data_IF_457855618604
#
_entry.id   IF_457855618604
#
_cell.length_a   1.000
_cell.length_b   1.000
_cell.length_c   1.000
_cell.angle_alpha   90.00
_cell.angle_beta   90.00
_cell.angle_gamma   90.00
#
_symmetry.space_group_name_H-M   'P 1'
#
loop_
_entity.id
_entity.type
_entity.pdbx_description
1 polymer ?
#
# COMPACT_ATOMS: atom_id res chain seq x y z
N UNK A 1 -9.86 11.34 4.49
CA UNK A 1 -9.06 9.79 4.93
C UNK A 1 -8.23 9.44 4.31
N UNK A 2 -7.45 8.73 4.80
CA UNK A 2 -5.94 8.65 4.76
C UNK A 2 -5.95 7.46 4.07
N UNK A 3 -5.08 6.84 2.91
CA UNK A 3 -4.87 5.99 2.10
C UNK A 3 -3.61 5.26 2.10
N UNK A 4 -3.22 3.99 2.65
CA UNK A 4 -2.06 3.77 2.73
C UNK A 4 -1.78 2.24 1.75
N UNK A 5 -0.59 2.27 0.98
CA UNK A 5 -0.33 0.89 0.24
C UNK A 5 0.53 0.73 0.82
N UNK A 6 0.72 -0.75 1.56
CA UNK A 6 1.62 -1.19 2.63
C UNK A 6 2.25 -2.40 1.78
N UNK A 7 3.16 -2.39 1.50
CA UNK A 7 4.24 -3.56 0.68
C UNK A 7 5.61 -3.94 1.36
N UNK A 8 6.03 -5.40 1.67
CA UNK A 8 6.62 -6.34 2.41
C UNK A 8 8.19 -5.97 0.91
N UNK A 9 9.16 -5.56 1.37
CA UNK A 9 10.29 -5.07 -0.12
C UNK A 9 10.63 -3.91 0.05
N UNK A 10 11.58 -3.36 -0.83
CA UNK A 10 12.11 -1.95 -0.80
C UNK A 10 12.01 -1.89 -2.34
N UNK A 11 11.31 -0.94 -2.81
CA UNK A 11 11.58 -0.92 -4.39
C UNK A 11 12.51 -0.57 -4.95
N UNK A 12 13.48 -0.84 -6.05
CA UNK A 12 15.17 -0.23 -6.00
C UNK A 12 14.38 1.20 -7.53
N UNK A 13 15.45 1.92 -7.77
CA UNK A 13 15.48 2.85 -8.60
C UNK A 13 14.84 2.33 -10.21
N UNK A 14 13.74 1.41 -10.33
CA UNK A 14 13.55 0.78 -11.41
C UNK A 14 12.14 1.27 -11.98
N UNK A 15 11.58 1.20 -13.33
CA UNK A 15 10.32 1.93 -13.66
C UNK A 15 9.15 1.24 -13.09
N UNK A 16 9.04 0.47 -12.17
CA UNK A 16 7.90 -0.10 -11.34
C UNK A 16 7.59 1.03 -9.62
N UNK A 17 8.93 1.50 -9.68
CA UNK A 17 9.07 2.51 -8.48
C UNK A 17 8.29 4.02 -8.63
N UNK A 18 8.61 4.01 -10.75
CA UNK A 18 8.30 5.34 -10.82
C UNK A 18 6.88 5.01 -11.31
N UNK A 19 6.59 4.50 -11.44
CA UNK A 19 5.73 4.01 -12.07
C UNK A 19 4.23 3.85 -10.58
N UNK A 20 4.52 3.15 -9.50
CA UNK A 20 3.61 3.91 -8.42
C UNK A 20 4.02 4.95 -8.20
N UNK A 21 5.18 5.25 -7.75
CA UNK A 21 5.11 7.12 -7.73
C UNK A 21 3.99 7.91 -8.12
N UNK A 22 4.25 7.99 -9.13
CA UNK A 22 3.08 8.55 -10.73
C UNK A 22 1.62 8.59 -10.28
N UNK A 23 1.56 7.39 -10.04
CA UNK A 23 0.08 6.90 -9.72
C UNK A 23 -0.17 7.43 -8.26
N UNK A 24 0.75 7.34 -7.51
CA UNK A 24 0.02 7.97 -5.74
C UNK A 24 -0.01 9.08 -6.34
N UNK A 25 0.95 10.12 -6.41
CA UNK A 25 0.55 11.02 -7.37
C UNK A 25 -0.80 11.59 -7.43
N UNK A 26 -0.92 11.35 -8.66
CA UNK A 26 -2.24 11.43 -9.30
C UNK A 26 -3.63 10.84 -8.38
N UNK A 27 -3.60 9.69 -8.13
CA UNK A 27 -4.04 9.45 -6.80
C UNK A 27 -4.69 10.48 -5.77
N UNK A 28 -3.39 11.14 -5.06
CA UNK A 28 -3.83 12.12 -4.06
C UNK A 28 -4.31 13.08 -4.63
N UNK A 29 -3.61 13.67 -5.68
CA UNK A 29 -4.74 14.83 -6.58
C UNK A 29 -6.17 14.92 -6.57
N UNK A 30 -6.05 13.62 -7.32
CA UNK A 30 -7.84 13.56 -7.79
C UNK A 30 -9.01 13.13 -6.63
N UNK A 31 -7.78 12.15 -5.45
CA UNK A 31 -8.60 12.05 -4.51
C UNK A 31 -8.78 13.25 -3.37
N UNK A 32 -8.35 14.25 -3.48
CA UNK A 32 -8.33 15.66 -2.39
C UNK A 32 -9.80 16.06 -2.49
N UNK A 33 -10.65 16.47 -3.87
CA UNK A 33 -11.62 16.84 -3.83
C UNK A 33 -12.79 15.91 -3.09
N UNK A 34 -12.53 14.64 -3.44
CA UNK A 34 -13.45 13.56 -3.14
C UNK A 34 -12.76 13.55 -1.34
N UNK A 35 -12.06 13.81 -0.84
CA UNK A 35 -11.76 13.96 0.97
C UNK A 35 -10.72 12.57 0.64
N UNK A 36 -10.17 12.15 0.00
CA UNK A 36 -9.59 11.01 -0.03
C UNK A 36 -8.16 11.45 -0.34
N UNK A 37 -7.17 11.20 0.98
CA UNK A 37 -5.93 11.88 0.78
C UNK A 37 -5.25 12.36 1.99
N UNK A 38 -3.56 11.73 1.89
CA UNK A 38 -2.88 11.44 0.86
C UNK A 38 -3.16 10.02 0.66
N UNK A 39 -2.65 9.61 -0.75
CA UNK A 39 -2.11 8.10 -0.85
C UNK A 39 -0.69 7.68 -0.50
N UNK A 40 -0.14 6.74 0.53
CA UNK A 40 1.24 6.93 1.06
C UNK A 40 1.19 5.55 0.25
N UNK A 41 2.46 5.71 0.12
CA UNK A 41 3.53 4.33 0.03
C UNK A 41 4.52 4.09 0.99
N UNK A 42 4.05 3.06 1.52
CA UNK A 42 4.67 2.07 2.88
C UNK A 42 5.53 0.93 2.81
N UNK A 43 6.88 1.18 2.15
CA UNK A 43 7.57 0.01 2.05
C UNK A 43 8.03 -0.70 3.59
N UNK A 44 8.16 -1.58 4.13
CA UNK A 44 8.51 -2.51 5.25
C UNK A 44 9.18 -3.56 4.38
N UNK A 45 10.30 -3.63 5.42
CA UNK A 45 11.59 -4.61 4.74
C UNK A 45 11.43 -5.09 6.22
N UNK A 46 11.42 -6.88 6.84
CA UNK A 46 11.61 -7.39 7.81
C UNK A 46 13.24 -8.07 7.94
N UNK A 47 13.58 -7.81 9.13
CA UNK A 47 15.00 -7.71 10.08
C UNK A 47 14.82 -9.50 9.45
N UNK A 48 13.73 -10.60 9.18
CA UNK A 48 14.17 -12.29 9.32
C UNK A 48 13.33 -12.54 7.93
N UNK A 49 13.77 -13.78 7.47
CA UNK A 49 13.11 -14.16 6.44
C UNK A 49 11.35 -14.74 6.46
N UNK A 50 10.51 -14.90 6.37
CA UNK A 50 9.31 -15.82 6.21
C UNK A 50 7.97 -14.82 6.80
N UNK A 51 7.07 -15.36 6.40
CA UNK A 51 5.85 -15.01 6.61
C UNK A 51 5.10 -14.19 8.16
N UNK A 52 5.39 -14.87 9.25
CA UNK A 52 5.59 -14.46 10.39
C UNK A 52 6.36 -13.00 10.80
N UNK A 53 7.37 -12.40 10.44
CA UNK A 53 7.87 -11.47 10.84
C UNK A 53 7.44 -10.10 9.62
N UNK A 54 7.38 -10.37 8.62
CA UNK A 54 6.56 -9.75 7.20
C UNK A 54 4.92 -9.23 7.86
N UNK A 55 4.06 -10.49 8.62
CA UNK A 55 2.83 -10.39 8.84
C UNK A 55 2.57 -9.18 9.75
N UNK A 56 3.87 -9.15 11.17
CA UNK A 56 3.93 -8.65 12.38
C UNK A 56 4.35 -7.14 12.11
N UNK A 57 4.84 -7.00 10.92
CA UNK A 57 5.24 -5.47 10.57
C UNK A 57 3.88 -4.70 9.27
N UNK A 58 3.09 -5.97 9.07
CA UNK A 58 2.07 -5.19 8.26
C UNK A 58 1.30 -4.66 9.14
N UNK A 59 0.43 -6.03 10.00
CA UNK A 59 -0.62 -5.70 11.63
C UNK A 59 0.13 -4.28 11.94
N UNK A 60 1.18 -3.99 12.40
CA UNK A 60 1.54 -2.90 13.52
C UNK A 60 1.45 -1.56 12.02
N UNK A 61 1.91 -1.58 10.75
CA UNK A 61 1.82 -0.53 10.13
C UNK A 61 0.39 -0.19 9.69
N UNK A 62 -0.70 -1.16 9.63
CA UNK A 62 -2.09 -0.96 9.58
C UNK A 62 -3.13 -1.12 10.75
N UNK A 63 -2.30 -0.51 12.19
CA UNK A 63 -3.00 -0.22 13.13
C UNK A 63 -3.59 0.85 13.44
N UNK A 64 -5.38 0.64 13.97
CA UNK A 64 -6.13 1.65 13.60
C UNK A 64 -6.63 2.13 12.29
N UNK A 65 -6.10 1.27 10.98
CA UNK A 65 -6.76 1.33 9.90
C UNK A 65 -7.82 0.88 9.30
N UNK A 66 -8.46 0.34 7.97
CA UNK A 66 -9.21 -0.83 7.85
C UNK A 66 -8.43 -1.56 6.41
N UNK A 67 -8.27 -2.40 7.66
CA UNK A 67 -7.10 -3.08 6.76
C UNK A 67 -7.64 -4.19 5.08
N UNK A 68 -7.31 -4.03 3.85
CA UNK A 68 -7.63 -4.07 2.41
C UNK A 68 -6.56 -5.11 2.24
N UNK A 69 -6.28 -6.55 2.37
CA UNK A 69 -5.36 -7.68 1.74
C UNK A 69 -5.77 -7.86 0.59
N UNK A 70 -4.87 -7.70 -0.29
CA UNK A 70 -4.48 -8.16 -2.20
C UNK A 70 -3.78 -9.24 -1.71
N UNK A 71 -4.95 -10.79 -1.91
CA UNK A 71 -4.30 -12.37 -2.14
C UNK A 71 -5.47 -12.77 -3.48
N UNK A 72 -4.75 -13.15 -3.73
CA UNK A 72 -5.42 -13.97 -5.27
C UNK A 72 -6.52 -15.45 -4.84
N UNK A 73 -6.99 -15.07 -3.55
CA UNK A 73 -8.34 -16.23 -3.46
C UNK A 73 -8.92 -14.92 -2.89
N UNK A 74 -9.16 -13.68 -2.91
CA UNK A 74 -9.60 -12.67 -2.00
C UNK A 74 -11.13 -12.16 -2.91
N UNK A 75 -11.46 -11.61 -2.56
CA UNK A 75 -13.44 -11.17 -3.71
C UNK A 75 -12.38 -10.18 -4.78
N UNK A 76 -13.03 -10.54 -5.59
CA UNK A 76 -12.55 -9.65 -6.67
C UNK A 76 -13.77 -8.64 -6.93
N UNK A 77 -12.80 -7.25 -7.59
CA UNK A 77 -13.61 -5.99 -7.57
C UNK A 77 -13.49 -5.50 -8.74
N UNK A 78 -14.80 -4.95 -9.27
CA UNK A 78 -15.08 -4.10 -10.31
C UNK A 78 -14.54 -2.75 -10.20
N UNK A 79 -14.04 -2.00 -11.25
CA UNK A 79 -13.55 -0.87 -11.30
C UNK A 79 -15.04 0.06 -11.17
N UNK A 80 -16.01 -0.56 -11.32
CA UNK A 80 -17.63 0.38 -11.57
C UNK A 80 -18.79 -0.06 -10.53
#
# INVERSE_FOLDING_TARGET
MKLGVIAIGKPGRGPEAVLAADYAERATLAGRALGLGPLELIDLEPRKPGKAPEAELILKAAEGAHLIACDERGKTFSSR
#
